data_IF_571679288102
#
_entry.id   IF_571679288102
#
_cell.length_a   1.000
_cell.length_b   1.000
_cell.length_c   1.000
_cell.angle_alpha   90.00
_cell.angle_beta   90.00
_cell.angle_gamma   90.00
#
_symmetry.space_group_name_H-M   'P 1'
#
loop_
_entity.id
_entity.type
_entity.pdbx_description
1 polymer ?
#
# COMPACT_ATOMS: atom_id res chain seq x y z
N UNK A 1 -5.33 16.60 5.92
CA UNK A 1 -6.57 15.58 6.12
C UNK A 1 -7.11 15.25 5.25
N UNK A 2 -7.11 13.96 4.51
CA UNK A 2 -7.25 13.94 3.07
C UNK A 2 -8.87 13.65 2.75
N UNK A 3 -9.67 13.73 2.46
CA UNK A 3 -10.96 13.76 2.43
C UNK A 3 -11.55 12.75 1.91
N UNK A 4 -12.23 11.04 2.79
CA UNK A 4 -12.87 10.79 1.56
C UNK A 4 -13.39 10.78 0.82
N UNK A 5 -13.30 10.44 -0.77
CA UNK A 5 -14.01 10.79 -1.46
C UNK A 5 -15.53 10.04 -1.13
N UNK A 6 -16.20 11.52 -1.73
CA UNK A 6 -17.51 11.04 -1.94
C UNK A 6 -18.45 10.00 -2.64
N UNK A 7 -17.43 10.37 -4.04
CA UNK A 7 -17.58 9.02 -5.51
C UNK A 7 -16.32 9.01 -5.82
N UNK A 8 -16.12 7.74 -6.02
CA UNK A 8 -14.89 6.96 -6.47
C UNK A 8 -15.14 6.45 -8.18
N UNK A 9 -15.16 7.38 -9.16
CA UNK A 9 -15.43 7.04 -10.53
C UNK A 9 -14.57 5.90 -10.81
N UNK A 10 -15.13 4.93 -11.80
CA UNK A 10 -14.55 3.57 -12.52
C UNK A 10 -13.15 4.28 -13.42
N UNK A 11 -12.12 3.39 -12.93
CA UNK A 11 -11.17 3.47 -13.55
C UNK A 11 -11.42 3.26 -15.13
N UNK A 12 -10.76 4.55 -16.15
CA UNK A 12 -10.83 4.32 -17.61
C UNK A 12 -9.56 3.93 -18.03
N UNK A 13 -8.77 2.92 -17.46
CA UNK A 13 -7.53 2.48 -17.65
C UNK A 13 -6.47 3.26 -18.44
N UNK A 14 -6.55 4.50 -18.17
CA UNK A 14 -5.78 5.33 -19.36
C UNK A 14 -3.73 5.46 -18.99
N UNK A 15 -3.53 4.90 -18.04
CA UNK A 15 -2.24 4.85 -17.32
C UNK A 15 -1.41 6.03 -17.20
N UNK A 16 -2.18 7.30 -16.84
CA UNK A 16 -1.19 8.09 -16.36
C UNK A 16 -0.91 8.04 -14.72
N UNK A 17 -1.23 7.22 -14.07
CA UNK A 17 -1.25 7.09 -12.73
C UNK A 17 0.09 5.95 -12.41
N UNK A 18 0.49 4.79 -13.33
CA UNK A 18 1.71 4.17 -13.94
C UNK A 18 2.73 4.72 -13.67
N UNK A 19 2.33 5.99 -15.12
CA UNK A 19 3.68 6.84 -14.99
C UNK A 19 4.51 7.38 -13.83
N UNK A 20 3.09 7.93 -13.03
CA UNK A 20 3.64 8.63 -11.88
C UNK A 20 3.55 7.73 -10.41
N UNK A 21 3.76 6.66 -10.63
CA UNK A 21 4.10 5.68 -9.91
C UNK A 21 5.53 5.20 -9.16
N UNK A 22 6.21 6.12 -7.87
CA UNK A 22 7.51 5.64 -7.62
C UNK A 22 7.79 3.93 -7.56
N UNK A 23 6.90 2.99 -7.20
CA UNK A 23 7.28 1.69 -7.37
C UNK A 23 7.33 1.13 -8.81
N UNK A 24 6.19 1.57 -9.85
CA UNK A 24 6.11 1.02 -11.31
C UNK A 24 7.54 1.51 -11.37
N UNK A 25 7.57 3.34 -11.29
CA UNK A 25 9.14 3.32 -12.42
C UNK A 25 10.61 2.41 -11.91
N UNK A 26 10.32 1.46 -10.84
CA UNK A 26 11.68 0.80 -10.36
C UNK A 26 11.48 -0.50 -10.48
N UNK A 27 9.60 -1.45 -10.74
CA UNK A 27 9.22 -2.51 -10.65
C UNK A 27 9.71 -2.62 -12.12
N UNK A 28 8.95 -2.05 -12.96
CA UNK A 28 8.30 -1.96 -14.25
C UNK A 28 7.80 -3.41 -14.43
N UNK A 29 6.71 -3.55 -13.98
CA UNK A 29 5.57 -4.72 -14.06
C UNK A 29 4.37 -3.90 -13.51
N UNK A 30 3.49 -4.37 -14.07
CA UNK A 30 2.10 -3.87 -14.27
C UNK A 30 1.14 -3.86 -12.81
N UNK A 31 1.21 -5.23 -12.56
CA UNK A 31 0.77 -5.49 -11.07
C UNK A 31 1.22 -4.20 -10.17
N UNK A 32 2.40 -3.78 -10.05
CA UNK A 32 3.00 -2.71 -8.93
C UNK A 32 2.49 -1.35 -9.17
N UNK A 33 2.45 -1.39 -10.69
CA UNK A 33 1.70 0.41 -10.62
C UNK A 33 0.04 0.36 -9.94
N UNK A 34 -0.11 1.79 -9.76
CA UNK A 34 -1.84 2.22 -9.54
C UNK A 34 -2.93 1.54 -10.32
N UNK A 35 -2.60 1.58 -11.57
CA UNK A 35 -3.71 1.14 -12.51
C UNK A 35 -3.71 -0.67 -12.76
N UNK A 36 -2.80 -1.27 -12.69
CA UNK A 36 -2.49 -2.96 -12.19
C UNK A 36 -2.84 -3.19 -10.87
N UNK A 37 -3.18 -2.29 -10.09
CA UNK A 37 -4.03 -3.02 -8.71
C UNK A 37 -5.56 -2.71 -8.71
N UNK A 38 -5.80 -1.67 -9.48
CA UNK A 38 -7.52 -1.25 -10.13
C UNK A 38 -7.62 -2.74 -10.72
N UNK A 39 -7.04 -2.90 -11.58
CA UNK A 39 -7.45 -4.37 -12.41
C UNK A 39 -7.19 -5.77 -11.52
N UNK A 40 -6.26 -5.64 -10.50
CA UNK A 40 -5.82 -6.80 -9.47
C UNK A 40 -7.22 -6.63 -8.99
N UNK A 41 -7.64 -5.83 -7.82
CA UNK A 41 -8.50 -5.61 -7.72
C UNK A 41 -10.37 -6.01 -8.29
N UNK A 42 -10.51 -5.26 -9.12
CA UNK A 42 -11.75 -5.55 -10.20
C UNK A 42 -12.09 -7.06 -10.50
N UNK A 43 -10.44 -7.83 -10.54
CA UNK A 43 -10.58 -9.09 -10.77
C UNK A 43 -10.66 -10.29 -9.79
N UNK A 44 -11.13 -9.52 -8.17
CA UNK A 44 -11.09 -10.07 -7.03
C UNK A 44 -9.78 -10.47 -6.54
N UNK A 45 -8.69 -10.37 -7.13
CA UNK A 45 -7.29 -11.12 -6.97
C UNK A 45 -7.23 -10.36 -5.40
N UNK A 46 -6.66 -11.13 -4.36
CA UNK A 46 -6.10 -10.99 -3.32
C UNK A 46 -4.51 -11.43 -3.15
N UNK A 47 -3.64 -10.23 -3.41
CA UNK A 47 -2.24 -9.99 -3.22
C UNK A 47 -1.06 -9.46 -2.67
N UNK A 48 -0.70 -9.95 -2.37
CA UNK A 48 0.70 -9.20 -1.36
C UNK A 48 1.36 -7.90 -2.10
N UNK A 49 1.15 -8.03 -3.84
CA UNK A 49 0.98 -7.12 -4.10
C UNK A 49 0.74 -5.44 -3.63
N UNK A 50 -0.69 -5.54 -3.29
CA UNK A 50 -1.41 -4.15 -2.43
C UNK A 50 -0.38 -3.77 -1.27
N UNK A 51 0.82 -4.50 -0.80
CA UNK A 51 1.51 -4.30 0.21
C UNK A 51 2.27 -2.74 -0.40
N UNK A 52 2.92 -3.19 -1.93
CA UNK A 52 4.20 -2.57 -2.31
C UNK A 52 3.71 -1.24 -2.35
N UNK A 53 2.36 -0.51 -2.62
CA UNK A 53 1.85 0.70 -1.95
C UNK A 53 2.70 1.47 -1.07
N UNK A 54 3.44 2.67 -1.99
CA UNK A 54 3.67 3.33 -0.69
C UNK A 54 2.69 4.17 0.04
N UNK A 55 1.43 4.08 -0.73
CA UNK A 55 0.19 5.52 -0.37
C UNK A 55 0.66 6.82 -0.16
N UNK A 56 1.73 7.05 -1.56
CA UNK A 56 1.63 8.52 -1.72
C UNK A 56 0.91 9.27 -2.28
N UNK A 57 -0.24 8.50 -3.01
CA UNK A 57 -1.32 8.90 -3.63
C UNK A 57 -0.82 10.33 -4.59
N UNK A 58 0.08 10.19 -5.32
CA UNK A 58 0.19 11.04 -6.55
C UNK A 58 -0.39 10.01 -7.60
N UNK A 59 -1.07 9.10 -7.95
CA UNK A 59 -1.89 8.27 -8.63
C UNK A 59 -3.25 9.23 -8.93
N UNK A 60 -3.85 9.61 -7.10
CA UNK A 60 -4.97 10.59 -6.81
C UNK A 60 -4.86 11.65 -7.70
N UNK A 61 -3.62 12.64 -7.98
CA UNK A 61 -3.28 13.92 -8.00
C UNK A 61 -3.11 14.12 -9.62
N UNK A 62 -2.80 12.64 -10.15
CA UNK A 62 -2.63 12.79 -11.78
C UNK A 62 -3.94 12.35 -12.32
N UNK A 63 -4.99 11.54 -12.10
CA UNK A 63 -5.76 10.97 -12.27
C UNK A 63 -6.72 11.59 -13.06
N UNK A 64 -7.08 12.08 -14.29
CA UNK A 64 -8.13 12.91 -14.53
C UNK A 64 -9.29 12.64 -14.68
N UNK A 65 -9.85 11.68 -14.07
CA UNK A 65 -11.43 11.41 -13.60
C UNK A 65 -11.07 11.72 -12.31
N UNK A 66 -10.41 11.09 -11.59
CA UNK A 66 -9.97 11.48 -9.87
C UNK A 66 -10.02 10.02 -9.34
N UNK A 67 -10.29 9.37 -10.39
CA UNK A 67 -10.73 8.03 -9.30
C UNK A 67 -9.35 7.77 -8.62
N UNK A 68 -9.23 6.82 -7.24
CA UNK A 68 -8.63 6.75 -6.02
C UNK A 68 -8.14 4.95 -5.65
N UNK A 69 -7.04 4.14 -6.77
CA UNK A 69 -7.05 2.32 -6.84
C UNK A 69 -7.09 2.46 -4.71
N UNK A 70 -7.33 3.52 -3.87
CA UNK A 70 -7.69 2.42 -2.69
C UNK A 70 -7.23 2.09 -1.93
N UNK A 71 -5.65 2.49 -1.76
CA UNK A 71 -4.99 1.64 -1.22
C UNK A 71 -4.50 1.05 -0.21
N UNK A 72 -5.09 1.80 0.94
CA UNK A 72 -5.99 1.72 2.86
C UNK A 72 -6.88 0.46 2.59
N UNK A 73 -8.09 0.52 1.27
CA UNK A 73 -9.03 -0.35 1.58
C UNK A 73 -8.30 -1.69 0.86
N UNK A 74 -7.55 -1.54 -0.06
CA UNK A 74 -7.21 -3.23 -0.46
C UNK A 74 -6.56 -3.89 0.50
N UNK A 75 -5.43 -2.82 1.11
CA UNK A 75 -4.73 -3.54 2.61
C UNK A 75 -5.54 -4.20 3.65
N UNK A 76 -6.77 -3.56 4.15
CA UNK A 76 -7.53 -3.52 4.75
C UNK A 76 -8.28 -5.24 4.17
N UNK A 77 -9.01 -5.24 3.37
CA UNK A 77 -9.23 -6.32 2.96
C UNK A 77 -8.36 -7.87 3.01
N UNK A 78 -7.02 -7.42 2.97
CA UNK A 78 -5.93 -8.69 2.88
C UNK A 78 -6.08 -8.71 4.55
N UNK A 79 -5.76 -7.72 5.41
CA UNK A 79 -6.17 -8.12 6.91
C UNK A 79 -7.18 -8.86 6.95
N UNK A 80 -8.35 -8.45 6.50
CA UNK A 80 -9.34 -9.22 6.63
C UNK A 80 -9.63 -10.57 6.53
N UNK A 81 -9.07 -10.98 5.45
CA UNK A 81 -8.96 -12.26 4.90
C UNK A 81 -7.45 -13.07 5.27
N UNK A 82 -6.82 -12.85 6.51
CA UNK A 82 -5.96 -13.00 6.91
C UNK A 82 -4.53 -12.99 5.86
N UNK A 83 -4.28 -12.25 5.18
CA UNK A 83 -3.34 -12.39 4.26
C UNK A 83 -2.24 -11.06 4.60
N UNK A 84 -1.02 -11.31 5.52
CA UNK A 84 -0.25 -9.99 6.16
C UNK A 84 1.19 -10.70 5.73
N UNK A 85 2.25 -9.90 5.74
CA UNK A 85 3.43 -9.84 5.33
C UNK A 85 3.89 -10.48 7.09
N UNK A 86 4.71 -11.27 6.64
CA UNK A 86 5.79 -11.35 8.14
C UNK A 86 6.08 -10.26 8.99
N UNK A 87 6.79 -9.46 8.11
CA UNK A 87 7.61 -7.95 8.65
C UNK A 87 6.15 -7.07 9.48
N UNK A 88 4.73 -6.82 8.53
CA UNK A 88 4.25 -6.82 9.33
C UNK A 88 3.08 -7.10 10.66
N UNK A 89 3.40 -8.40 10.61
CA UNK A 89 3.21 -9.40 11.80
C UNK A 89 4.14 -8.78 13.18
N UNK A 90 5.10 -9.34 12.49
CA UNK A 90 6.46 -8.60 13.72
C UNK A 90 6.53 -7.36 14.26
N UNK A 91 6.35 -6.41 13.75
CA UNK A 91 6.36 -4.87 13.89
C UNK A 91 4.99 -5.07 14.82
N UNK A 92 3.82 -5.29 14.31
CA UNK A 92 2.59 -5.13 15.13
C UNK A 92 2.80 -5.52 16.48
N UNK A 93 3.52 -7.23 16.44
CA UNK A 93 3.83 -8.05 18.03
C UNK A 93 4.93 -6.72 18.44
N UNK A 94 5.63 -5.64 18.33
CA UNK A 94 6.81 -5.56 18.89
C UNK A 94 6.21 -3.94 19.37
N UNK A 95 4.99 -3.07 18.75
CA UNK A 95 4.42 -2.71 18.93
C UNK A 95 3.48 -2.89 20.27
N UNK A 96 3.20 -3.81 20.40
CA UNK A 96 2.33 -4.26 21.27
C UNK A 96 3.03 -4.93 22.69
N UNK A 97 3.96 -5.48 22.81
CA UNK A 97 5.45 -6.13 23.91
C UNK A 97 6.07 -4.60 24.00
N UNK A 98 6.45 -4.06 23.27
CA UNK A 98 7.48 -2.67 23.40
C UNK A 98 7.75 -1.36 23.37
N UNK A 99 5.72 -1.13 23.07
CA UNK A 99 5.45 0.10 22.76
C UNK A 99 6.38 0.91 21.22
N UNK A 100 7.37 -0.06 20.15
CA UNK A 100 7.68 0.68 19.05
C UNK A 100 7.99 -0.43 18.08
N UNK A 101 8.18 -0.04 16.88
CA UNK A 101 7.99 -1.29 15.82
C UNK A 101 9.44 -2.59 15.80
N UNK A 102 10.34 -1.70 16.75
CA UNK A 102 12.27 -1.92 15.93
C UNK A 102 11.53 -3.63 17.08
N UNK A 103 11.47 -3.71 17.91
CA UNK A 103 11.46 -4.38 19.47
C UNK A 103 12.25 -3.71 20.28
N UNK A 104 12.75 -4.75 21.32
CA UNK A 104 13.25 -4.19 22.50
C UNK A 104 14.70 -3.53 21.84
N UNK A 105 14.79 -2.36 22.67
CA UNK A 105 16.02 -1.26 22.33
C UNK A 105 16.40 -0.60 23.67
N UNK A 106 17.96 -0.69 23.48
CA UNK A 106 18.41 0.22 24.66
C UNK A 106 18.52 1.85 24.22
N UNK A 107 18.30 2.93 25.32
CA UNK A 107 18.61 4.02 24.99
C UNK A 107 20.22 4.45 24.08
N UNK A 108 19.80 4.86 22.75
CA UNK A 108 20.61 5.35 22.09
C UNK A 108 20.63 4.35 21.07
N UNK A 109 20.40 2.84 21.24
CA UNK A 109 20.63 1.92 20.17
C UNK A 109 19.85 1.91 19.12
N UNK A 110 20.26 1.80 17.70
CA UNK A 110 19.75 1.58 16.39
C UNK A 110 19.61 0.50 15.90
N UNK A 111 17.92 0.18 15.55
CA UNK A 111 17.34 -0.84 15.45
C UNK A 111 18.63 -1.41 14.28
N UNK A 112 18.34 -3.00 14.19
CA UNK A 112 19.20 -3.70 13.85
C UNK A 112 18.66 -4.32 12.17
N UNK A 113 16.86 -4.40 12.60
CA UNK A 113 16.03 -5.12 11.71
C UNK A 113 14.72 -3.68 11.66
N UNK A 114 14.54 -3.30 10.30
CA UNK A 114 13.22 -2.78 10.44
C UNK A 114 12.62 -3.65 10.10
N UNK A 115 11.18 -3.43 10.59
CA UNK A 115 10.00 -4.23 10.19
C UNK A 115 8.55 -2.96 9.57
N UNK A 116 9.56 -2.29 9.22
CA UNK A 116 8.49 -1.00 8.63
C UNK A 116 8.02 -1.35 7.22
N UNK A 117 6.55 -1.73 6.87
CA UNK A 117 5.69 -1.79 5.48
C UNK A 117 6.38 -3.21 4.59
#
# INVERSE_FOLDING_TARGET
MLIDLTENPDCTECGLCREACPVFQIQRQEEYSPRGRVMLDCAGLQTLVFYQCTLCRTCRIVCPIGHDPNGETLRSELINAGIETSANQTMIINIRLYGNPFGPLADGELPKVLTCC
#
